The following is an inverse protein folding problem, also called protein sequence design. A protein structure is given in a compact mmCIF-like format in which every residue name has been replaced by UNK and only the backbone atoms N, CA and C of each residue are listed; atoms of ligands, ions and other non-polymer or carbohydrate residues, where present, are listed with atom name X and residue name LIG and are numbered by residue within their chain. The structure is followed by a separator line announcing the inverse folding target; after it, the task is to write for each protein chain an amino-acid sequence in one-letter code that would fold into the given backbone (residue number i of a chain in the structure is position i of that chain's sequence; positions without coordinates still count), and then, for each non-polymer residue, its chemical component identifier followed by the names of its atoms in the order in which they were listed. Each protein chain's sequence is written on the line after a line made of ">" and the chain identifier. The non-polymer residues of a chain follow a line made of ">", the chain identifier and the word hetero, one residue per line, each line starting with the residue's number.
data_IF_661316706776
#
_entry.id   IF_661316706776
#
_cell.length_a   1.000
_cell.length_b   1.000
_cell.length_c   1.000
_cell.angle_alpha   90.00
_cell.angle_beta   90.00
_cell.angle_gamma   90.00
#
_symmetry.space_group_name_H-M   'P 1'
#
loop_
_entity.id
_entity.type
_entity.pdbx_description
1 polymer ?
#
# COMPACT_ATOMS: atom_id res chain seq x y z
N UNK A 1 -10.49 72.34 -2.61
CA UNK A 1 -10.06 70.87 -3.15
C UNK A 1 -9.69 70.26 -1.85
N UNK A 2 -10.40 69.23 -1.43
CA UNK A 2 -10.62 68.13 -0.07
C UNK A 2 -9.54 67.16 -0.06
N UNK A 3 -8.47 67.26 0.14
CA UNK A 3 -7.36 66.42 0.88
C UNK A 3 -8.12 64.89 1.09
N UNK A 4 -8.22 64.14 0.00
CA UNK A 4 -8.64 62.48 0.76
C UNK A 4 -7.31 62.22 1.38
N UNK A 5 -6.99 62.41 2.57
CA UNK A 5 -6.59 61.23 3.07
C UNK A 5 -6.40 59.92 2.60
N UNK A 6 -5.13 59.69 2.30
CA UNK A 6 -4.73 58.32 1.91
C UNK A 6 -5.11 57.36 3.04
N UNK A 7 -5.68 56.39 3.32
CA UNK A 7 -5.89 55.22 4.24
C UNK A 7 -4.80 54.64 4.79
N UNK A 8 -4.46 54.72 5.99
CA UNK A 8 -3.11 54.03 6.00
C UNK A 8 -3.04 52.58 5.40
N UNK A 9 -1.85 52.03 4.67
CA UNK A 9 -1.52 50.87 3.98
C UNK A 9 -2.00 49.31 4.97
N UNK A 10 -2.93 48.65 4.17
CA UNK A 10 -3.64 47.62 4.42
C UNK A 10 -4.95 47.71 4.89
N UNK A 11 -5.51 48.89 5.45
CA UNK A 11 -6.73 49.16 5.78
C UNK A 11 -7.99 49.02 4.80
N UNK A 12 -7.78 48.78 3.38
CA UNK A 12 -8.46 48.76 2.62
C UNK A 12 -9.95 49.95 2.34
N UNK A 13 -10.34 50.00 1.10
CA UNK A 13 -11.04 50.76 0.84
C UNK A 13 -12.78 50.40 0.81
N UNK A 14 -13.45 51.34 1.85
CA UNK A 14 -15.13 50.69 1.80
C UNK A 14 -15.67 51.46 0.56
N UNK A 15 -16.49 51.03 -0.54
CA UNK A 15 -17.33 52.45 -1.21
C UNK A 15 -18.96 51.78 -1.18
N UNK A 16 -19.70 52.19 -1.34
CA UNK A 16 -20.94 51.88 -1.94
C UNK A 16 -21.37 51.79 -3.97
N UNK A 17 -21.51 50.57 -4.28
CA UNK A 17 -21.79 50.04 -5.35
C UNK A 17 -22.95 49.89 -5.75
N UNK A 18 -23.41 50.70 -7.06
CA UNK A 18 -24.59 50.07 -7.91
C UNK A 18 -24.61 49.57 -8.74
N UNK A 19 -25.03 48.11 -9.36
CA UNK A 19 -25.01 47.64 -10.50
C UNK A 19 -26.48 46.90 -10.50
N UNK A 20 -27.07 47.62 -12.12
CA UNK A 20 -28.29 47.17 -12.48
C UNK A 20 -28.33 46.24 -13.44
N UNK A 21 -28.98 44.84 -12.98
CA UNK A 21 -29.55 43.68 -13.52
C UNK A 21 -30.67 43.59 -13.84
N UNK A 22 -31.35 43.11 -14.60
CA UNK A 22 -32.51 42.90 -15.60
C UNK A 22 -33.44 44.49 -15.36
N UNK A 23 -32.94 45.47 -15.45
CA UNK A 23 -33.46 46.88 -15.64
C UNK A 23 -33.68 47.52 -14.29
N UNK A 24 -33.05 46.61 -13.23
CA UNK A 24 -33.05 47.25 -11.77
C UNK A 24 -32.10 47.23 -11.40
N UNK A 25 -31.66 48.46 -10.54
CA UNK A 25 -30.85 49.03 -9.41
C UNK A 25 -30.67 47.86 -8.25
N UNK A 26 -29.43 47.55 -8.07
CA UNK A 26 -29.13 46.98 -6.80
C UNK A 26 -28.00 47.65 -6.32
N UNK A 27 -27.86 48.05 -4.95
CA UNK A 27 -26.77 48.84 -4.13
C UNK A 27 -26.34 47.85 -3.19
N UNK A 28 -24.98 47.50 -3.12
CA UNK A 28 -24.52 47.21 -2.35
C UNK A 28 -23.40 47.41 -1.38
N UNK A 29 -22.35 48.03 -0.70
CA UNK A 29 -21.39 47.88 0.18
C UNK A 29 -20.37 46.84 -0.46
N UNK A 30 -18.97 47.45 -1.14
CA UNK A 30 -17.89 46.63 -1.36
C UNK A 30 -16.84 47.16 -0.82
N UNK A 31 -15.79 46.46 0.09
CA UNK A 31 -14.68 46.52 0.33
C UNK A 31 -13.56 45.84 -0.26
N UNK A 32 -12.13 46.36 -0.71
CA UNK A 32 -10.95 45.81 -1.20
C UNK A 32 -9.82 45.32 -0.44
N UNK A 33 -9.00 44.81 0.20
CA UNK A 33 -7.83 44.89 0.55
C UNK A 33 -6.92 43.94 -0.44
N UNK A 34 -5.63 44.42 -0.12
CA UNK A 34 -4.77 43.70 -0.54
C UNK A 34 -4.10 42.47 -0.43
N UNK A 35 -4.17 41.17 -0.52
CA UNK A 35 -4.45 39.53 -0.20
C UNK A 35 -2.50 39.60 -0.03
N UNK A 36 -1.67 40.16 -0.94
CA UNK A 36 -0.41 39.94 -1.15
C UNK A 36 -0.05 40.26 -2.82
N UNK A 37 1.06 39.62 -3.61
CA UNK A 37 1.42 40.05 -4.84
C UNK A 37 1.57 38.71 -5.29
N UNK A 38 1.20 38.72 -7.21
CA UNK A 38 1.53 37.63 -7.68
C UNK A 38 3.19 37.58 -8.04
N UNK A 39 3.62 36.39 -7.37
CA UNK A 39 5.29 36.01 -7.64
C UNK A 39 6.00 36.35 -8.96
N UNK A 40 5.16 35.93 -10.26
CA UNK A 40 5.29 35.67 -11.40
C UNK A 40 5.51 37.10 -12.30
N UNK A 41 4.26 38.04 -11.78
CA UNK A 41 4.12 39.14 -12.29
C UNK A 41 4.32 40.12 -11.55
N UNK A 42 4.66 40.01 -10.55
CA UNK A 42 4.51 41.64 -9.73
C UNK A 42 3.09 42.40 -9.15
N UNK A 43 2.23 41.91 -9.71
CA UNK A 43 0.88 42.28 -9.67
C UNK A 43 0.45 42.13 -8.20
N UNK A 44 -0.29 43.42 -7.82
CA UNK A 44 -1.26 43.06 -6.73
C UNK A 44 -2.06 42.11 -6.48
N UNK A 45 -2.28 41.55 -5.75
CA UNK A 45 -3.52 40.61 -5.78
C UNK A 45 -4.25 41.61 -4.62
N UNK A 46 -5.43 41.58 -4.86
CA UNK A 46 -6.98 41.93 -4.21
C UNK A 46 -7.97 40.82 -4.01
N UNK A 47 -8.73 41.04 -2.75
CA UNK A 47 -9.78 40.65 -2.57
C UNK A 47 -11.20 41.70 -2.06
N UNK A 48 -12.50 41.27 -2.60
CA UNK A 48 -13.18 42.21 -2.28
C UNK A 48 -14.14 41.76 -1.47
N UNK A 49 -14.53 41.95 -0.26
CA UNK A 49 -16.28 41.65 0.17
C UNK A 49 -16.92 42.63 0.34
N UNK A 50 -18.44 41.63 0.13
CA UNK A 50 -19.33 42.77 -0.44
C UNK A 50 -20.26 42.63 1.11
N UNK A 51 -21.28 43.21 1.19
CA UNK A 51 -21.86 43.42 2.37
C UNK A 51 -24.03 44.62 2.09
N UNK A 52 -24.31 43.75 2.32
CA UNK A 52 -25.73 44.65 2.52
C UNK A 52 -25.68 46.27 3.33
N UNK A 53 -25.31 45.90 3.98
CA UNK A 53 -24.80 47.77 5.30
C UNK A 53 -23.31 47.86 5.05
N UNK A 54 -22.73 48.93 5.42
CA UNK A 54 -21.29 49.55 5.59
C UNK A 54 -20.91 48.53 6.96
N UNK A 55 -21.81 48.73 8.10
CA UNK A 55 -21.11 47.84 9.23
C UNK A 55 -20.57 46.20 8.95
N UNK A 56 -21.67 45.95 8.33
CA UNK A 56 -21.12 44.30 7.55
C UNK A 56 -19.80 44.32 6.86
N UNK A 57 -19.57 44.97 6.08
CA UNK A 57 -18.59 45.13 5.01
C UNK A 57 -17.17 45.45 5.71
N UNK A 58 -17.54 46.17 6.81
CA UNK A 58 -16.84 47.04 7.75
C UNK A 58 -15.91 45.89 8.73
N UNK A 59 -17.23 44.86 9.56
CA UNK A 59 -16.66 43.12 10.08
C UNK A 59 -15.48 42.68 9.21
N UNK A 60 -16.23 41.99 8.13
CA UNK A 60 -16.03 41.24 7.45
C UNK A 60 -14.29 41.79 7.14
N UNK A 61 -14.10 43.17 6.62
CA UNK A 61 -12.57 43.44 6.13
C UNK A 61 -11.87 43.50 7.01
N UNK A 62 -12.24 44.08 8.40
CA UNK A 62 -11.48 43.83 9.67
C UNK A 62 -10.87 42.20 10.12
N UNK A 63 -12.19 41.62 10.19
CA UNK A 63 -11.64 40.03 10.12
C UNK A 63 -10.53 39.36 8.96
N UNK A 64 -10.96 39.86 7.81
CA UNK A 64 -9.96 39.46 6.11
C UNK A 64 -8.31 40.11 6.88
N UNK A 65 -8.23 41.72 7.40
CA UNK A 65 -6.90 42.39 7.23
C UNK A 65 -6.52 41.87 8.52
N UNK A 66 -6.89 40.80 10.08
CA UNK A 66 -6.50 40.39 10.56
C UNK A 66 -5.66 39.08 10.20
N UNK A 67 -6.29 38.25 9.65
CA UNK A 67 -6.00 36.77 9.06
C UNK A 67 -4.44 37.33 8.00
N UNK A 68 -4.54 38.60 6.97
CA UNK A 68 -3.46 38.75 6.10
C UNK A 68 -2.30 39.39 6.78
N UNK A 69 -2.73 40.31 8.20
CA UNK A 69 -1.60 40.73 8.73
C UNK A 69 -0.96 39.67 9.46
N UNK A 70 -1.80 38.56 9.98
CA UNK A 70 -0.93 37.41 10.73
C UNK A 70 -0.46 36.41 10.05
N UNK A 71 -0.40 36.49 8.43
CA UNK A 71 0.25 35.93 7.38
C UNK A 71 -0.73 34.39 7.63
N UNK A 72 -1.79 34.31 8.25
CA UNK A 72 -2.83 32.80 7.95
C UNK A 72 -3.87 33.31 7.08
N UNK A 73 -3.82 34.37 6.42
CA UNK A 73 -4.69 34.54 5.11
C UNK A 73 -4.61 33.30 3.81
N UNK A 74 -5.21 32.77 3.16
CA UNK A 74 -5.37 31.92 2.12
C UNK A 74 -5.84 32.15 1.33
N UNK A 75 -6.20 31.91 -0.20
CA UNK A 75 -6.58 32.20 -1.37
C UNK A 75 -7.29 31.20 -1.06
N UNK A 76 -8.64 31.24 -1.02
CA UNK A 76 -9.50 30.90 -1.24
C UNK A 76 -9.59 29.46 -3.20
N UNK A 77 -9.43 28.17 -2.90
CA UNK A 77 -9.21 27.12 -3.67
C UNK A 77 -10.33 26.82 -4.27
N UNK A 78 -10.38 27.26 -5.49
CA UNK A 78 -11.37 26.68 -6.27
C UNK A 78 -11.57 25.60 -7.01
N UNK A 79 -10.34 24.94 -7.26
CA UNK A 79 -10.21 23.41 -6.95
C UNK A 79 -10.68 22.43 -6.89
N UNK A 80 -11.23 21.57 -7.49
CA UNK A 80 -12.39 20.24 -7.18
C UNK A 80 -10.99 19.61 -6.67
N UNK A 81 -11.57 18.63 -6.07
CA UNK A 81 -10.33 17.67 -5.23
C UNK A 81 -10.56 16.36 -6.28
N UNK A 82 -10.97 16.36 -7.22
CA UNK A 82 -10.45 15.92 -8.56
C UNK A 82 -9.52 16.46 -8.90
N UNK A 83 -9.35 17.44 -9.77
CA UNK A 83 -8.48 18.16 -10.36
C UNK A 83 -7.03 18.07 -9.55
N UNK A 84 -7.45 18.25 -8.11
CA UNK A 84 -6.12 18.22 -6.84
C UNK A 84 -5.57 16.75 -7.16
N UNK A 85 -6.22 15.62 -7.14
CA UNK A 85 -6.01 14.31 -7.33
C UNK A 85 -5.34 14.14 -8.58
N UNK A 86 -5.39 14.89 -9.44
CA UNK A 86 -4.83 14.81 -11.40
C UNK A 86 -3.54 14.92 -11.16
N UNK A 87 -3.53 16.18 -10.32
CA UNK A 87 -2.09 16.91 -9.74
C UNK A 87 -1.24 16.12 -8.90
N UNK A 88 -1.85 15.50 -8.38
CA UNK A 88 -1.21 14.65 -7.35
C UNK A 88 -0.43 13.59 -7.67
N UNK A 89 -1.24 12.81 -8.18
CA UNK A 89 -0.73 11.58 -9.16
C UNK A 89 0.22 11.98 -9.95
N UNK A 90 -0.16 13.41 -11.03
CA UNK A 90 1.08 13.12 -12.02
C UNK A 90 2.47 13.58 -11.12
N UNK A 91 2.55 14.68 -10.28
CA UNK A 91 3.49 15.58 -9.84
C UNK A 91 4.11 14.84 -8.79
N UNK A 92 3.27 14.26 -8.09
CA UNK A 92 3.95 14.33 -6.27
C UNK A 92 4.41 12.11 -6.52
N UNK A 93 3.95 11.50 -7.04
CA UNK A 93 3.82 10.15 -7.19
C UNK A 93 5.54 9.84 -7.53
N UNK A 94 5.82 10.77 -8.46
CA UNK A 94 7.79 9.96 -9.20
C UNK A 94 8.09 8.88 -8.17
N UNK A 95 8.29 9.21 -7.27
CA UNK A 95 9.09 8.21 -6.26
C UNK A 95 8.80 7.06 -6.04
N UNK A 96 7.18 7.08 -5.72
CA UNK A 96 6.15 5.72 -5.69
C UNK A 96 7.03 4.32 -6.65
N UNK A 97 6.91 3.26 -6.14
CA UNK A 97 7.01 2.20 -6.88
C UNK A 97 5.48 2.09 -7.93
N UNK A 98 5.83 1.84 -9.06
CA UNK A 98 4.91 1.42 -9.94
C UNK A 98 3.67 0.60 -9.65
N UNK A 99 3.58 -0.75 -8.72
CA UNK A 99 2.51 -1.12 -7.87
C UNK A 99 1.83 -0.28 -7.16
N UNK A 100 2.59 0.65 -6.56
CA UNK A 100 1.96 1.07 -5.70
C UNK A 100 1.30 2.54 -5.84
N UNK A 101 1.89 3.12 -7.15
CA UNK A 101 1.37 3.81 -7.96
C UNK A 101 -0.32 3.97 -9.24
N UNK A 102 -0.21 2.32 -9.18
CA UNK A 102 -1.18 2.04 -9.95
C UNK A 102 -2.45 1.85 -9.01
N UNK A 103 -2.05 1.03 -7.59
CA UNK A 103 -3.09 1.11 -6.29
C UNK A 103 -3.70 2.28 -6.10
N UNK A 104 -2.97 3.52 -5.99
CA UNK A 104 -3.31 4.99 -5.36
C UNK A 104 -4.33 5.47 -6.72
N UNK A 105 -3.63 4.94 -7.82
CA UNK A 105 -4.60 5.60 -9.17
C UNK A 105 -6.01 4.99 -9.20
N UNK A 106 -6.14 3.34 -8.95
CA UNK A 106 -7.47 2.50 -8.44
C UNK A 106 -8.07 2.87 -7.66
N UNK A 107 -7.67 3.26 -6.88
CA UNK A 107 -8.59 3.78 -5.50
C UNK A 107 -9.12 5.24 -5.89
N UNK A 108 -8.75 5.95 -6.50
CA UNK A 108 -8.84 7.59 -7.20
C UNK A 108 -9.81 7.10 -7.51
N UNK A 109 -9.44 6.51 -8.65
CA UNK A 109 -10.87 6.21 -10.03
C UNK A 109 -11.93 5.81 -9.23
N UNK A 110 -12.00 4.36 -8.71
CA UNK A 110 -13.03 3.89 -8.40
C UNK A 110 -13.58 3.80 -7.05
N UNK A 111 -13.20 5.13 -6.40
CA UNK A 111 -13.88 5.15 -5.02
C UNK A 111 -13.54 6.74 -4.34
N UNK A 112 -12.63 7.24 -4.96
CA UNK A 112 -12.60 8.67 -4.41
C UNK A 112 -12.96 9.60 -5.14
N UNK A 113 -12.71 9.80 -6.59
CA UNK A 113 -13.51 10.71 -7.49
C UNK A 113 -14.86 10.72 -8.11
N UNK A 114 -15.38 9.60 -7.63
CA UNK A 114 -16.89 9.27 -8.19
C UNK A 114 -17.53 9.77 -6.94
N UNK A 115 -17.16 10.25 -5.41
CA UNK A 115 -18.11 10.05 -4.49
C UNK A 115 -17.88 11.51 -4.18
N UNK A 116 -16.71 12.23 -3.83
CA UNK A 116 -15.86 13.42 -3.71
C UNK A 116 -15.31 14.24 -4.94
N UNK A 117 -14.82 14.04 -6.12
CA UNK A 117 -14.21 14.92 -7.22
C UNK A 117 -14.87 15.60 -7.04
N UNK A 118 -15.85 16.21 -7.72
CA UNK A 118 -16.87 17.38 -7.62
C UNK A 118 -16.73 18.02 -6.85
N UNK A 119 -16.36 17.86 -5.69
CA UNK A 119 -15.58 19.00 -4.33
C UNK A 119 -15.64 19.88 -4.29
N UNK A 120 -15.34 21.63 -3.83
CA UNK A 120 -14.43 22.31 -4.05
C UNK A 120 -13.06 22.09 -2.96
N UNK A 121 -11.97 21.86 -2.62
CA UNK A 121 -11.03 21.67 -1.20
C UNK A 121 -11.41 22.21 -0.69
N UNK A 122 -11.80 24.16 -0.94
CA UNK A 122 -12.02 24.76 0.32
C UNK A 122 -13.29 24.50 1.09
N UNK A 123 -14.43 23.40 0.60
CA UNK A 123 -15.47 22.95 1.00
C UNK A 123 -15.72 21.48 1.43
N UNK A 124 -14.48 20.73 1.20
CA UNK A 124 -14.38 19.55 1.68
C UNK A 124 -14.02 19.43 3.59
N UNK A 125 -15.15 19.40 4.11
CA UNK A 125 -15.46 19.01 5.22
C UNK A 125 -15.03 17.60 6.01
N UNK A 126 -14.40 17.62 7.20
CA UNK A 126 -14.39 15.95 7.98
C UNK A 126 -16.06 15.55 7.99
N UNK A 127 -16.78 15.82 8.26
CA UNK A 127 -18.10 15.53 8.29
C UNK A 127 -18.32 14.96 6.98
N UNK A 128 -18.18 15.18 5.28
CA UNK A 128 -17.80 15.11 3.99
C UNK A 128 -17.52 13.64 4.20
N UNK A 129 -15.95 13.83 4.59
CA UNK A 129 -15.05 12.19 4.27
C UNK A 129 -15.13 11.63 5.15
N UNK A 130 -16.10 11.74 6.41
CA UNK A 130 -16.54 10.60 7.15
C UNK A 130 -18.12 10.32 6.47
N UNK A 131 -18.98 10.99 5.95
CA UNK A 131 -19.96 9.96 5.12
C UNK A 131 -19.54 9.22 4.29
N UNK A 132 -18.26 9.55 3.44
CA UNK A 132 -18.08 9.03 2.65
C UNK A 132 -17.06 7.49 2.98
N UNK A 133 -16.57 7.52 4.04
CA UNK A 133 -16.12 6.51 4.78
C UNK A 133 -16.91 5.29 4.94
N UNK A 134 -18.22 5.45 5.83
CA UNK A 134 -19.08 5.31 5.83
C UNK A 134 -20.25 4.35 5.14
N UNK A 135 -21.00 5.30 4.13
CA UNK A 135 -21.14 4.79 2.30
C UNK A 135 -20.42 3.82 1.87
N UNK A 136 -18.94 3.79 1.87
CA UNK A 136 -17.65 2.42 1.92
C UNK A 136 -18.07 1.21 2.77
N UNK A 137 -18.30 1.83 3.77
CA UNK A 137 -19.00 0.61 4.65
C UNK A 137 -20.13 -0.11 4.45
N UNK A 138 -20.82 0.29 3.90
CA UNK A 138 -22.25 -0.06 3.89
C UNK A 138 -22.26 -1.02 2.52
N UNK A 139 -23.16 -2.04 3.25
CA UNK A 139 -23.94 -2.95 2.40
C UNK A 139 -24.76 -2.15 1.31
N UNK A 140 -24.86 -2.55 -0.28
CA UNK A 140 -25.83 -2.22 -1.22
C UNK A 140 -26.29 -2.73 -1.64
N UNK A 141 -27.55 -3.11 -2.38
CA UNK A 141 -28.03 -4.37 -2.79
C UNK A 141 -27.85 -5.42 -3.76
N UNK A 142 -26.29 -5.34 -4.39
CA UNK A 142 -26.15 -5.61 -4.86
C UNK A 142 -24.31 -5.82 -4.81
N UNK A 143 -23.97 -5.18 -3.85
CA UNK A 143 -22.28 -5.76 -3.34
C UNK A 143 -22.42 -5.42 -1.70
N UNK A 144 -21.95 -6.42 -1.21
CA UNK A 144 -21.10 -6.13 0.09
C UNK A 144 -20.31 -4.43 0.14
N UNK A 145 -20.26 -4.42 1.26
CA UNK A 145 -19.65 -2.73 1.98
C UNK A 145 -18.22 -3.21 1.87
N UNK A 146 -17.24 -2.52 1.94
CA UNK A 146 -15.64 -2.62 1.90
C UNK A 146 -15.05 -3.22 3.01
N UNK A 147 -14.33 -3.82 3.25
CA UNK A 147 -13.85 -4.29 4.53
C UNK A 147 -12.89 -3.06 4.81
N UNK A 148 -12.80 -2.84 6.34
CA UNK A 148 -12.12 -1.88 7.19
C UNK A 148 -10.93 -1.69 6.74
N UNK A 149 -10.10 -3.40 6.39
CA UNK A 149 -8.94 -2.90 5.65
C UNK A 149 -8.64 -1.89 4.19
N UNK A 150 -9.38 -2.54 3.66
CA UNK A 150 -9.39 -1.30 2.40
C UNK A 150 -10.08 -0.05 1.93
N UNK A 151 -10.81 0.02 3.21
CA UNK A 151 -11.12 1.27 3.72
C UNK A 151 -9.87 2.34 4.26
N UNK A 152 -9.19 1.91 5.31
CA UNK A 152 -8.27 2.24 5.83
C UNK A 152 -7.16 2.15 4.60
N UNK A 153 -6.92 1.38 3.75
CA UNK A 153 -5.84 1.93 2.71
C UNK A 153 -6.34 3.04 1.83
N UNK A 154 -7.63 3.33 1.08
CA UNK A 154 -8.41 4.31 0.49
C UNK A 154 -8.15 5.46 1.93
N UNK A 155 -8.38 5.33 2.60
CA UNK A 155 -8.32 6.33 3.21
C UNK A 155 -6.50 6.80 3.73
N UNK A 156 -5.83 5.79 3.59
CA UNK A 156 -4.61 6.15 3.02
C UNK A 156 -3.58 7.00 2.25
N UNK A 157 -4.44 6.61 1.04
CA UNK A 157 -4.66 7.46 -0.20
C UNK A 157 -4.69 8.74 0.15
N UNK A 158 -6.04 8.88 -0.42
CA UNK A 158 -6.81 10.14 0.30
C UNK A 158 -5.83 11.09 2.12
N UNK A 159 -5.78 10.90 2.39
CA UNK A 159 -4.82 11.50 3.30
C UNK A 159 -3.39 12.17 3.30
N UNK A 160 -2.91 11.34 2.68
CA UNK A 160 -1.65 11.39 1.86
C UNK A 160 -1.65 12.46 0.83
N UNK A 161 -2.84 12.45 -0.04
CA UNK A 161 -3.13 13.62 -1.36
C UNK A 161 -4.08 14.73 -0.16
N UNK A 162 -4.39 14.90 0.42
CA UNK A 162 -4.68 16.15 1.02
C UNK A 162 -3.81 16.65 1.96
N UNK A 163 -2.91 15.80 2.71
CA UNK A 163 -1.31 16.57 3.66
C UNK A 163 -0.88 17.23 2.55
N UNK A 164 -0.73 16.89 1.42
CA UNK A 164 -0.06 17.67 0.44
C UNK A 164 -0.83 18.85 -0.13
N UNK A 165 -1.48 18.80 -0.27
CA UNK A 165 -2.71 19.74 -0.45
C UNK A 165 -2.15 20.93 0.58
N UNK A 166 -2.58 20.90 1.95
CA UNK A 166 -2.09 21.86 3.13
C UNK A 166 -0.83 22.18 3.10
N UNK A 167 0.27 21.22 2.63
CA UNK A 167 1.66 21.71 2.56
C UNK A 167 2.28 22.75 1.06
N UNK A 168 0.69 22.54 0.28
CA UNK A 168 0.64 23.03 -0.93
C UNK A 168 -0.02 24.46 -0.49
N UNK A 169 -0.78 24.94 0.78
CA UNK A 169 -1.29 25.71 0.92
C UNK A 169 -2.73 26.08 -0.12
N UNK A 170 -3.59 24.76 -0.01
CA UNK A 170 -4.62 24.57 -0.96
C UNK A 170 -6.39 24.74 -0.09
N UNK A 171 -5.40 24.03 1.60
CA UNK A 171 -6.35 23.80 2.07
C UNK A 171 -5.70 23.72 3.71
N UNK A 172 -6.56 24.81 4.97
CA UNK A 172 -5.50 25.26 5.82
C UNK A 172 -5.75 23.90 6.71
N UNK A 173 -6.71 22.58 6.67
CA UNK A 173 -6.46 21.53 7.76
C UNK A 173 -6.88 19.99 6.87
N UNK A 174 -6.38 19.02 7.16
CA UNK A 174 -6.81 18.02 6.41
C UNK A 174 -7.53 17.35 6.82
N UNK A 175 -8.80 17.92 5.89
CA UNK A 175 -10.12 17.44 7.08
C UNK A 175 -10.16 15.68 7.00
N UNK A 176 -9.31 14.58 6.38
CA UNK A 176 -10.01 13.36 6.98
C UNK A 176 -8.80 12.96 8.47
N UNK A 177 -8.08 14.14 8.93
CA UNK A 177 -7.49 13.52 10.17
C UNK A 177 -7.91 13.20 11.32
N UNK A 178 -9.53 14.24 11.48
CA UNK A 178 -10.50 13.77 12.67
C UNK A 178 -11.47 12.50 11.86
N UNK A 179 -11.51 11.89 11.22
CA UNK A 179 -12.05 11.11 10.76
C UNK A 179 -12.24 9.80 11.33
N UNK A 180 -12.86 9.22 11.79
CA UNK A 180 -13.19 7.66 12.56
C UNK A 180 -12.93 6.58 11.46
N UNK A 181 -12.20 5.57 11.25
CA UNK A 181 -12.33 4.65 10.72
C UNK A 181 -12.77 3.35 11.17
N UNK A 182 -13.59 2.41 10.38
CA UNK A 182 -14.06 1.36 10.70
C UNK A 182 -12.90 0.19 11.45
N UNK A 183 -13.18 -0.02 12.93
CA UNK A 183 -12.59 -1.66 13.17
C UNK A 183 -12.70 -2.77 12.74
N UNK A 184 -11.53 -3.65 11.90
CA UNK A 184 -11.76 -4.81 11.28
C UNK A 184 -11.46 -5.65 12.29
N UNK A 185 -11.33 -7.07 12.56
CA UNK A 185 -11.16 -7.94 13.15
C UNK A 185 -9.68 -8.12 12.34
N UNK A 186 -8.70 -8.61 13.04
CA UNK A 186 -7.74 -9.12 12.58
C UNK A 186 -7.90 -10.54 12.00
N UNK A 187 -7.78 -11.00 10.94
CA UNK A 187 -8.38 -12.23 10.00
C UNK A 187 -6.98 -13.32 11.03
N UNK A 188 -7.34 -14.30 11.33
CA UNK A 188 -6.39 -15.51 11.88
C UNK A 188 -6.00 -16.09 11.00
N UNK A 189 -4.89 -16.09 10.95
CA UNK A 189 -3.32 -16.85 10.32
C UNK A 189 -3.70 -18.37 10.33
N UNK A 190 -4.08 -19.03 9.66
CA UNK A 190 -4.09 -20.09 9.69
C UNK A 190 -3.07 -21.42 8.59
N UNK A 191 -1.66 -21.28 9.46
CA UNK A 191 -0.70 -22.13 8.31
C UNK A 191 -1.10 -23.54 8.00
N UNK A 192 -0.60 -24.37 7.34
CA UNK A 192 -0.93 -25.43 7.14
C UNK A 192 -0.40 -26.31 8.25
N UNK A 193 -0.59 -26.97 9.08
CA UNK A 193 0.07 -27.95 10.32
C UNK A 193 1.04 -29.22 9.35
N UNK A 194 1.39 -29.96 10.48
CA UNK A 194 2.16 -30.70 10.25
C UNK A 194 1.17 -32.13 9.01
N UNK A 195 0.41 -32.45 9.63
CA UNK A 195 -0.60 -33.13 8.86
C UNK A 195 -0.94 -32.70 7.26
N UNK A 196 -1.64 -31.55 7.50
CA UNK A 196 -1.60 -30.37 6.01
C UNK A 196 -0.74 -30.48 5.37
N UNK A 197 0.72 -30.24 5.38
CA UNK A 197 1.56 -30.19 5.05
C UNK A 197 2.18 -32.16 4.66
N UNK A 198 1.81 -33.09 5.16
CA UNK A 198 2.27 -34.38 4.74
C UNK A 198 1.32 -34.76 3.98
N UNK A 199 -0.27 -34.18 3.78
CA UNK A 199 -1.21 -34.09 2.90
C UNK A 199 -0.65 -33.64 1.79
N UNK A 200 -0.29 -32.15 2.21
CA UNK A 200 0.06 -31.65 0.08
C UNK A 200 1.20 -32.56 -0.11
N UNK A 201 2.37 -32.61 0.44
CA UNK A 201 3.16 -33.34 -0.58
C UNK A 201 3.39 -34.32 -1.18
N UNK A 202 1.96 -35.11 -0.58
CA UNK A 202 1.74 -36.06 -1.05
C UNK A 202 0.39 -35.99 -2.57
N UNK A 203 -0.25 -34.85 -2.16
CA UNK A 203 -1.21 -34.45 -3.21
C UNK A 203 -0.21 -34.01 -4.56
N UNK A 204 0.99 -33.00 -4.44
CA UNK A 204 1.30 -32.50 -5.06
C UNK A 204 2.66 -33.59 -5.76
N UNK A 205 3.30 -34.88 -5.35
CA UNK A 205 4.13 -35.34 -5.65
C UNK A 205 3.63 -35.92 -7.46
N UNK A 206 4.46 -35.31 -8.15
CA UNK A 206 4.41 -35.92 -10.00
C UNK A 206 3.72 -34.56 -10.23
N UNK A 207 3.43 -33.18 -9.68
CA UNK A 207 2.89 -32.58 -10.25
C UNK A 207 3.76 -31.45 -10.58
N UNK A 208 3.53 -30.70 -11.95
CA UNK A 208 4.52 -29.85 -12.50
C UNK A 208 4.71 -28.78 -11.65
N UNK A 209 4.32 -28.52 -10.85
CA UNK A 209 4.81 -26.99 -9.78
C UNK A 209 5.54 -27.94 -8.67
N UNK A 210 5.32 -29.32 -8.35
CA UNK A 210 6.13 -29.83 -7.24
C UNK A 210 7.36 -29.24 -6.60
N UNK A 211 8.25 -28.87 -7.62
CA UNK A 211 9.26 -28.79 -6.93
C UNK A 211 9.30 -26.42 -6.94
N UNK A 212 8.61 -26.41 -7.24
CA UNK A 212 8.27 -24.47 -6.80
C UNK A 212 7.15 -24.76 -5.38
N UNK A 213 6.04 -25.71 -5.37
CA UNK A 213 5.64 -25.44 -3.93
C UNK A 213 6.21 -25.87 -2.92
N UNK A 214 7.59 -27.36 -3.06
CA UNK A 214 8.35 -27.28 -1.95
C UNK A 214 9.03 -26.48 -2.06
N UNK A 215 10.21 -25.97 -2.65
CA UNK A 215 10.88 -24.96 -2.72
C UNK A 215 10.50 -23.76 -1.90
N UNK A 216 8.98 -23.48 -2.54
CA UNK A 216 8.63 -22.22 -1.70
C UNK A 216 8.27 -22.60 0.07
N UNK A 217 7.57 -23.92 0.60
CA UNK A 217 7.28 -23.96 1.84
C UNK A 217 8.77 -24.19 2.33
N UNK A 218 9.48 -24.92 1.75
CA UNK A 218 10.55 -25.20 3.10
C UNK A 218 12.33 -24.27 3.03
N UNK A 219 11.90 -23.01 1.92
CA UNK A 219 12.97 -21.84 1.89
C UNK A 219 11.90 -20.65 2.63
N UNK A 220 10.37 -20.96 2.81
CA UNK A 220 9.39 -19.47 3.42
C UNK A 220 9.88 -18.80 1.89
N UNK A 221 9.93 -18.73 0.92
CA UNK A 221 9.52 -17.69 0.06
C UNK A 221 8.44 -16.98 -0.22
N UNK A 222 8.59 -15.80 -0.82
CA UNK A 222 7.25 -15.15 -1.58
C UNK A 222 6.75 -15.36 -2.54
N UNK A 223 5.74 -16.00 -3.06
CA UNK A 223 5.57 -16.11 -4.35
C UNK A 223 6.20 -15.37 -5.57
N UNK A 224 6.53 -14.08 -5.03
CA UNK A 224 7.15 -13.20 -6.60
C UNK A 224 8.54 -13.72 -6.42
N UNK A 225 8.98 -13.83 -5.36
CA UNK A 225 10.37 -14.38 -4.88
C UNK A 225 10.78 -15.73 -5.48
N UNK A 226 10.09 -16.92 -5.40
CA UNK A 226 10.01 -18.09 -5.73
C UNK A 226 9.74 -18.03 -7.24
N UNK A 227 8.52 -17.27 -7.93
CA UNK A 227 8.69 -17.03 -9.70
C UNK A 227 9.98 -16.28 -10.45
N UNK A 228 10.45 -15.61 -9.31
CA UNK A 228 11.58 -14.73 -9.91
C UNK A 228 13.02 -15.39 -9.66
N UNK A 229 12.94 -16.72 -8.99
CA UNK A 229 14.61 -17.00 -8.34
C UNK A 229 15.13 -17.62 -9.71
N UNK A 230 15.96 -16.75 -10.06
CA UNK A 230 17.34 -17.16 -11.22
C UNK A 230 18.18 -18.23 -10.56
N UNK A 231 18.56 -19.18 -11.56
CA UNK A 231 19.85 -19.77 -11.70
C UNK A 231 21.31 -19.63 -10.91
N UNK A 232 21.56 -18.14 -11.21
CA UNK A 232 22.59 -17.04 -11.06
C UNK A 232 23.26 -17.02 -9.46
N UNK A 233 21.53 -17.00 -8.97
CA UNK A 233 21.29 -17.04 -7.49
C UNK A 233 21.43 -18.11 -6.40
N UNK A 234 21.29 -19.80 -7.28
CA UNK A 234 21.32 -20.93 -6.47
C UNK A 234 22.49 -21.41 -6.68
N UNK A 235 23.56 -21.28 -5.39
CA UNK A 235 24.55 -22.89 -5.69
C UNK A 235 24.19 -23.66 -5.09
N UNK A 236 23.90 -24.89 -6.39
CA UNK A 236 23.69 -26.27 -5.42
C UNK A 236 24.48 -27.17 -5.09
N UNK A 237 26.03 -26.40 -5.35
CA UNK A 237 27.20 -27.20 -4.97
C UNK A 237 27.22 -26.77 -2.75
N UNK A 238 26.88 -25.60 -2.56
CA UNK A 238 26.86 -25.25 -1.42
C UNK A 238 25.63 -25.17 -0.81
N UNK A 239 24.59 -25.41 -1.61
CA UNK A 239 23.25 -25.61 -1.22
C UNK A 239 22.93 -24.29 -0.51
N UNK A 240 23.60 -22.74 -1.05
CA UNK A 240 23.13 -21.82 -0.87
C UNK A 240 21.98 -20.70 -1.83
N UNK A 241 21.81 -20.14 -1.61
CA UNK A 241 20.49 -19.48 -2.68
C UNK A 241 20.29 -18.10 -2.18
N UNK A 242 20.61 -17.13 -2.63
CA UNK A 242 20.19 -15.39 -2.85
C UNK A 242 19.23 -15.31 -2.93
N UNK A 243 18.29 -14.64 -2.33
CA UNK A 243 17.07 -13.95 -2.83
C UNK A 243 17.03 -12.12 -3.01
N UNK A 244 17.70 -11.67 -3.93
CA UNK A 244 17.82 -10.56 -4.49
C UNK A 244 16.37 -9.88 -5.27
N UNK A 245 15.91 -11.00 -6.08
CA UNK A 245 14.89 -10.74 -7.35
C UNK A 245 13.37 -11.04 -7.10
N UNK A 246 12.44 -10.34 -7.53
CA UNK A 246 10.85 -10.71 -7.63
C UNK A 246 10.68 -11.04 -8.64
N UNK A 247 9.57 -11.52 -9.50
CA UNK A 247 8.87 -11.48 -10.60
C UNK A 247 7.54 -10.53 -9.76
N UNK A 248 7.59 -9.40 -10.54
CA UNK A 248 6.41 -8.35 -10.50
C UNK A 248 5.59 -8.08 -11.92
N UNK A 249 4.27 -8.20 -11.59
CA UNK A 249 3.50 -7.75 -12.88
C UNK A 249 3.29 -6.15 -12.97
N UNK A 250 4.15 -5.82 -14.04
CA UNK A 250 3.55 -4.34 -14.41
C UNK A 250 2.66 -4.09 -15.35
N UNK A 251 1.48 -3.01 -15.23
CA UNK A 251 0.66 -2.98 -16.72
C UNK A 251 0.73 -1.56 -16.69
N UNK A 252 1.78 -1.36 -18.12
CA UNK A 252 1.76 -0.20 -18.42
C UNK A 252 0.59 -0.24 -20.06
N UNK A 253 0.10 1.60 -20.04
CA UNK A 253 -0.68 1.07 -21.40
C UNK A 253 -1.46 0.17 -21.98
N UNK A 254 -2.41 -0.57 -20.56
CA UNK A 254 -2.82 -1.98 -21.19
C UNK A 254 -2.52 -3.22 -21.48
N UNK A 255 -1.07 -2.89 -21.58
CA UNK A 255 -0.60 -4.44 -21.73
C UNK A 255 0.39 -4.87 -20.21
N UNK A 256 -0.13 -6.58 -20.00
CA UNK A 256 0.22 -6.57 -18.99
C UNK A 256 1.98 -7.42 -19.07
N UNK A 257 2.95 -6.88 -18.49
CA UNK A 257 4.29 -7.56 -18.57
C UNK A 257 4.84 -7.77 -17.35
N UNK A 258 5.39 -9.06 -17.14
CA UNK A 258 6.38 -9.63 -15.94
C UNK A 258 7.72 -8.97 -16.43
N UNK A 259 8.31 -8.08 -14.81
CA UNK A 259 9.33 -8.12 -15.05
C UNK A 259 10.07 -8.14 -13.57
N UNK A 260 11.43 -8.99 -13.71
CA UNK A 260 12.32 -8.69 -12.24
C UNK A 260 12.69 -7.52 -11.74
N UNK A 261 12.14 -7.39 -10.58
CA UNK A 261 12.53 -6.39 -9.85
C UNK A 261 12.93 -6.98 -8.45
N UNK A 262 14.07 -5.35 -7.98
CA UNK A 262 14.88 -5.98 -6.43
C UNK A 262 13.56 -6.19 -5.63
N UNK A 263 14.06 -7.31 -4.31
CA UNK A 263 12.41 -7.62 -3.52
C UNK A 263 12.61 -6.13 -2.64
N UNK A 264 11.62 -6.35 -2.16
CA UNK A 264 10.54 -5.18 -0.94
C UNK A 264 11.16 -4.46 -0.38
N UNK A 265 12.53 -3.33 0.00
CA UNK A 265 13.23 -2.52 0.70
C UNK A 265 14.59 -3.10 -0.09
N UNK A 266 14.60 -3.52 -1.31
CA UNK A 266 16.13 -3.97 -2.01
C UNK A 266 17.24 -4.64 -1.01
N UNK A 267 16.74 -5.47 -0.17
CA UNK A 267 17.08 -6.24 0.74
C UNK A 267 17.42 -7.66 -0.01
N UNK A 268 18.57 -7.73 -0.04
CA UNK A 268 18.84 -9.10 -0.46
C UNK A 268 19.10 -10.20 1.15
N UNK A 269 18.70 -11.47 0.62
CA UNK A 269 18.92 -12.29 1.74
C UNK A 269 19.71 -14.03 1.64
N UNK A 270 20.70 -14.48 2.43
CA UNK A 270 20.76 -15.77 1.53
C UNK A 270 20.46 -16.45 2.26
N UNK A 271 20.05 -17.85 1.94
CA UNK A 271 19.63 -18.88 2.38
C UNK A 271 20.31 -20.01 2.60
N UNK A 272 20.61 -21.27 3.04
CA UNK A 272 20.92 -22.47 3.14
C UNK A 272 20.03 -22.98 2.91
N UNK A 273 19.72 -24.06 2.46
CA UNK A 273 18.71 -25.30 1.69
C UNK A 273 19.27 -26.51 2.45
N UNK A 274 18.63 -26.94 2.48
CA UNK A 274 18.46 -28.52 3.08
C UNK A 274 19.03 -29.46 2.28
N UNK A 275 19.59 -30.52 2.18
CA UNK A 275 19.50 -31.53 1.20
C UNK A 275 18.94 -32.17 0.41
N UNK A 276 17.67 -32.10 1.07
CA UNK A 276 16.51 -32.45 0.28
C UNK A 276 15.60 -31.39 -0.65
N UNK A 277 15.99 -29.90 -0.31
CA UNK A 277 15.51 -28.77 -1.44
C UNK A 277 16.76 -28.67 -2.34
N UNK A 278 17.86 -28.95 -1.91
CA UNK A 278 19.10 -29.03 -3.18
C UNK A 278 18.74 -30.25 -4.12
N UNK A 279 18.91 -31.12 -3.39
CA UNK A 279 17.87 -32.62 -5.05
C UNK A 279 16.70 -32.29 -5.48
N UNK A 280 16.16 -31.69 -5.26
CA UNK A 280 14.69 -31.05 -5.52
C UNK A 280 15.00 -29.84 -7.10
N UNK A 281 16.09 -28.88 -6.41
CA UNK A 281 16.93 -27.87 -7.46
C UNK A 281 17.58 -28.80 -8.66
N UNK A 282 18.24 -29.32 -8.26
CA UNK A 282 19.26 -30.19 -9.51
C UNK A 282 17.99 -31.32 -10.00
N UNK A 283 17.02 -31.67 -9.77
CA UNK A 283 15.59 -32.18 -10.30
C UNK A 283 15.42 -31.64 -11.63
N UNK A 284 14.53 -30.06 -10.92
CA UNK A 284 14.39 -29.22 -11.79
C UNK A 284 15.14 -28.68 -12.65
N UNK A 285 16.55 -28.61 -12.64
CA UNK A 285 17.54 -28.42 -13.47
C UNK A 285 17.36 -29.43 -14.93
N UNK A 286 17.75 -30.47 -14.43
CA UNK A 286 17.72 -32.06 -15.32
C UNK A 286 16.40 -31.75 -16.10
N UNK A 287 15.59 -31.04 -15.73
CA UNK A 287 14.16 -31.31 -15.92
C UNK A 287 13.84 -30.16 -17.00
N UNK A 288 14.40 -29.41 -16.64
CA UNK A 288 14.67 -27.86 -17.72
C UNK A 288 15.51 -27.99 -18.68
N UNK A 289 16.72 -29.12 -18.52
CA UNK A 289 17.23 -29.11 -20.23
C UNK A 289 17.34 -30.04 -20.58
N UNK A 290 16.14 -30.83 -20.34
CA UNK A 290 15.47 -31.88 -21.45
C UNK A 290 14.06 -31.05 -22.34
N UNK A 291 13.58 -30.23 -21.05
CA UNK A 291 12.23 -29.12 -21.86
C UNK A 291 12.67 -28.00 -22.68
N UNK A 292 14.00 -27.58 -22.71
CA UNK A 292 15.20 -26.76 -23.77
C UNK A 292 15.94 -27.72 -24.84
N UNK A 293 15.87 -29.11 -24.73
CA UNK A 293 16.39 -29.63 -25.54
C UNK A 293 15.50 -29.94 -26.18
N UNK A 294 14.10 -29.90 -26.21
CA UNK A 294 12.83 -30.50 -26.59
C UNK A 294 12.02 -29.48 -27.47
N UNK A 295 11.83 -28.35 -26.84
CA UNK A 295 11.62 -26.96 -27.42
C UNK A 295 12.71 -26.34 -28.79
N UNK A 296 14.04 -26.49 -28.17
CA UNK A 296 14.83 -26.44 -29.42
C UNK A 296 14.73 -24.91 -29.50
N UNK A 297 14.82 -24.25 -30.85
CA UNK A 297 14.67 -22.70 -31.27
C UNK A 297 13.03 -22.04 -31.03
N UNK A 298 12.07 -22.67 -29.85
CA UNK A 298 11.27 -21.85 -29.16
C UNK A 298 11.66 -22.08 -27.95
N UNK A 299 12.89 -22.20 -27.55
CA UNK A 299 12.94 -22.00 -25.87
C UNK A 299 13.33 -20.47 -25.42
N UNK A 300 12.48 -19.96 -24.66
CA UNK A 300 13.08 -18.68 -24.04
C UNK A 300 14.03 -18.99 -22.95
N UNK A 301 15.30 -18.65 -22.96
CA UNK A 301 16.22 -18.31 -22.00
C UNK A 301 15.81 -17.63 -21.02
N UNK A 302 15.15 -17.47 -20.16
CA UNK A 302 15.24 -16.41 -18.70
C UNK A 302 15.70 -16.73 -17.67
N UNK A 303 16.41 -17.57 -17.71
CA UNK A 303 17.68 -17.67 -16.39
C UNK A 303 16.58 -17.80 -15.16
N UNK A 304 15.43 -18.37 -15.05
CA UNK A 304 14.62 -18.80 -14.45
C UNK A 304 14.24 -19.95 -13.92
N UNK A 305 14.29 -20.25 -12.28
CA UNK A 305 14.24 -21.59 -12.01
C UNK A 305 12.70 -22.48 -11.98
N UNK A 306 11.94 -21.69 -12.34
CA UNK A 306 10.96 -21.63 -12.47
C UNK A 306 10.28 -21.48 -13.72
N UNK A 307 9.74 -22.41 -14.64
CA UNK A 307 9.33 -22.05 -16.09
C UNK A 307 8.45 -22.93 -16.09
N UNK A 308 7.38 -22.49 -17.52
CA UNK A 308 6.93 -23.47 -17.92
C UNK A 308 7.65 -24.17 -19.41
N UNK A 309 6.88 -24.67 -20.01
CA UNK A 309 7.71 -26.21 -21.03
C UNK A 309 8.80 -25.72 -22.13
N UNK A 310 8.65 -23.93 -22.25
CA UNK A 310 8.88 -23.26 -22.99
C UNK A 310 10.38 -21.95 -23.07
N UNK A 311 10.25 -22.27 -21.27
CA UNK A 311 11.16 -21.25 -20.32
C UNK A 311 10.57 -19.83 -20.20
N UNK A 312 9.52 -19.51 -20.61
CA UNK A 312 8.48 -18.39 -20.24
C UNK A 312 8.63 -18.32 -18.51
N UNK A 313 8.48 -17.38 -18.47
CA UNK A 313 7.96 -16.92 -16.52
C UNK A 313 6.55 -17.56 -16.60
N UNK A 314 6.45 -18.42 -15.24
CA UNK A 314 5.24 -18.65 -14.45
C UNK A 314 4.27 -17.43 -14.06
N UNK A 315 3.05 -17.21 -14.66
CA UNK A 315 1.87 -16.19 -13.86
C UNK A 315 1.72 -16.68 -12.93
N UNK A 316 1.34 -15.87 -11.61
CA UNK A 316 0.64 -15.37 -10.88
C UNK A 316 -0.76 -16.86 -11.04
N UNK A 317 -1.28 -16.28 -11.60
CA UNK A 317 -2.86 -16.76 -11.70
C UNK A 317 -2.56 -18.37 -12.23
N UNK A 318 -1.94 -18.45 -13.16
CA UNK A 318 -1.53 -20.03 -13.32
C UNK A 318 -1.13 -20.71 -12.47
N UNK A 319 -0.11 -20.20 -11.23
CA UNK A 319 0.15 -20.66 -10.22
C UNK A 319 -0.76 -21.07 -8.75
N UNK A 320 -1.61 -20.01 -8.79
CA UNK A 320 -2.69 -20.08 -7.73
C UNK A 320 -3.69 -21.10 -7.87
N UNK A 321 -4.05 -21.22 -9.46
CA UNK A 321 -4.70 -22.11 -9.28
C UNK A 321 -4.95 -23.49 -9.48
N UNK A 322 -3.58 -24.14 -9.55
CA UNK A 322 -2.70 -25.33 -9.42
C UNK A 322 -2.73 -25.51 -8.33
N UNK A 323 -2.44 -24.23 -7.58
CA UNK A 323 -2.09 -24.33 -5.96
C UNK A 323 -3.57 -24.50 -5.13
N UNK A 324 -4.52 -23.77 -5.29
CA UNK A 324 -6.25 -23.67 -5.26
C UNK A 324 -6.44 -25.22 -4.71
N UNK A 325 -6.40 -25.94 -6.11
CA UNK A 325 -6.58 -27.45 -6.35
C UNK A 325 -5.85 -27.93 -5.37
N UNK A 326 -4.69 -28.47 -4.92
CA UNK A 326 -4.08 -29.27 -4.60
C UNK A 326 -4.24 -28.67 -2.98
N UNK A 327 -4.52 -27.59 -2.20
CA UNK A 327 -5.12 -27.47 -1.17
C UNK A 327 -6.59 -27.98 -0.72
N UNK A 328 -7.40 -28.17 -1.78
CA UNK A 328 -8.68 -28.26 -1.72
C UNK A 328 -8.70 -29.45 -1.22
N UNK A 329 -7.96 -30.44 -2.46
CA UNK A 329 -7.90 -31.92 -2.81
C UNK A 329 -7.56 -32.65 -0.62
N UNK A 330 -6.52 -31.31 -0.23
CA UNK A 330 -6.48 -32.06 1.24
C UNK A 330 -7.68 -31.08 2.66
N UNK A 331 -8.20 -30.84 2.07
CA UNK A 331 -9.97 -29.79 2.91
C UNK A 331 -9.13 -28.31 3.03
N UNK A 332 -8.26 -28.01 2.30
CA UNK A 332 -8.32 -26.78 3.30
C UNK A 332 -8.17 -25.93 2.10
N UNK A 333 -9.73 -25.48 1.23
CA UNK A 333 -9.89 -24.85 0.56
C UNK A 333 -9.41 -22.81 0.81
N UNK A 334 -9.66 -22.47 2.32
CA UNK A 334 -9.25 -21.37 2.82
C UNK A 334 -7.73 -20.70 2.51
N UNK A 335 -6.60 -22.19 2.40
CA UNK A 335 -5.55 -21.52 2.22
C UNK A 335 -5.06 -20.50 1.41
N UNK A 336 -4.65 -19.83 1.42
CA UNK A 336 -3.40 -19.24 0.59
C UNK A 336 -2.10 -19.52 0.42
N UNK A 337 -2.15 -19.25 -0.75
CA UNK A 337 -0.26 -19.59 -1.33
C UNK A 337 0.84 -19.00 -0.16
N UNK A 338 0.24 -17.83 0.39
CA UNK A 338 1.29 -17.17 1.30
C UNK A 338 1.71 -17.80 2.40
N UNK A 339 0.52 -18.89 2.67
CA UNK A 339 0.51 -19.64 3.81
C UNK A 339 1.40 -20.61 4.00
N UNK A 340 1.85 -21.14 2.86
CA UNK A 340 3.27 -21.86 2.59
C UNK A 340 4.46 -21.59 3.14
N UNK A 341 4.60 -20.34 3.41
CA UNK A 341 5.47 -19.48 4.00
C UNK A 341 5.52 -19.27 5.47
N UNK A 342 3.87 -19.23 6.23
CA UNK A 342 3.60 -19.29 7.17
C UNK A 342 3.88 -20.43 8.03
N UNK A 343 3.67 -21.18 7.29
CA UNK A 343 3.90 -22.77 7.62
C UNK A 343 5.40 -23.19 8.18
N UNK A 344 5.97 -22.47 6.54
CA UNK A 344 7.47 -22.40 6.83
C UNK A 344 7.52 -22.04 8.07
N UNK A 345 7.18 -21.11 8.65
CA UNK A 345 7.62 -20.03 9.91
C UNK A 345 7.63 -20.81 11.43
N UNK A 346 6.05 -21.25 11.07
CA UNK A 346 5.80 -22.19 12.02
C UNK A 346 6.41 -23.76 12.32
N UNK A 347 6.77 -24.07 11.06
CA UNK A 347 8.00 -25.58 11.56
C UNK A 347 8.78 -25.48 11.53
N UNK A 348 9.77 -24.15 11.57
CA UNK A 348 11.23 -23.98 11.45
C UNK A 348 10.67 -23.44 13.04
N UNK A 349 9.83 -22.86 14.14
CA UNK A 349 9.87 -22.11 15.20
C UNK A 349 9.87 -23.73 16.01
N UNK A 350 8.80 -24.36 15.80
CA UNK A 350 8.50 -25.73 16.28
C UNK A 350 9.77 -26.96 16.36
N UNK A 351 10.53 -26.79 15.38
CA UNK A 351 11.79 -27.28 15.18
C UNK A 351 13.06 -26.65 16.06
N UNK A 352 12.80 -26.05 16.94
CA UNK A 352 13.57 -24.70 17.81
C UNK A 352 14.14 -23.99 17.17
N UNK A 353 14.42 -23.79 15.92
CA UNK A 353 15.53 -22.89 15.15
C UNK A 353 14.76 -21.58 15.93
N UNK A 354 15.78 -20.76 16.70
CA UNK A 354 15.52 -19.01 17.10
C UNK A 354 15.04 -17.94 15.86
N UNK A 355 13.71 -17.53 16.81
CA UNK A 355 13.25 -16.64 16.06
C UNK A 355 13.85 -15.58 15.23
N UNK A 356 15.29 -15.16 15.83
CA UNK A 356 15.92 -14.27 14.79
C UNK A 356 16.83 -14.92 13.76
N UNK A 357 16.93 -16.12 13.79
CA UNK A 357 17.32 -17.00 12.49
C UNK A 357 16.23 -17.04 11.53
N UNK A 358 14.67 -17.59 11.98
CA UNK A 358 13.48 -17.18 11.06
C UNK A 358 13.32 -16.08 10.48
N UNK A 359 13.36 -14.82 11.16
CA UNK A 359 13.29 -13.59 10.88
C UNK A 359 14.29 -13.45 9.67
N UNK A 360 15.24 -13.74 9.63
CA UNK A 360 16.03 -13.33 8.45
C UNK A 360 15.85 -14.23 7.56
N UNK A 361 15.73 -15.45 7.32
CA UNK A 361 15.38 -16.30 6.12
C UNK A 361 14.25 -15.95 5.33
N UNK A 362 12.79 -15.43 6.60
CA UNK A 362 12.18 -14.86 5.99
C UNK A 362 12.06 -13.89 5.55
N UNK A 363 12.89 -12.75 5.67
CA UNK A 363 13.27 -11.39 5.44
C UNK A 363 12.53 -10.11 6.04
N UNK A 364 12.26 -10.27 7.27
CA UNK A 364 11.15 -9.87 8.06
C UNK A 364 11.72 -8.33 8.55
N UNK A 365 11.38 -7.61 8.35
CA UNK A 365 11.75 -5.88 9.05
C UNK A 365 11.96 -6.11 10.41
N UNK A 366 11.05 -6.83 11.02
CA UNK A 366 11.06 -7.17 12.74
C UNK A 366 10.99 -8.62 13.07
N UNK A 367 11.36 -8.42 14.25
CA UNK A 367 11.13 -9.92 14.86
C UNK A 367 10.08 -9.86 15.66
N UNK A 368 9.20 -9.32 15.86
CA UNK A 368 7.71 -8.19 16.75
C UNK A 368 6.79 -9.17 15.52
N UNK A 369 6.98 -8.50 14.28
CA UNK A 369 5.74 -9.29 13.19
C UNK A 369 6.09 -10.60 13.45
N UNK A 370 7.12 -11.60 13.13
CA UNK A 370 7.14 -12.96 13.47
C UNK A 370 6.60 -13.55 15.22
N UNK A 371 6.38 -13.08 16.06
CA UNK A 371 6.20 -13.00 16.74
C UNK A 371 4.56 -13.18 17.10
N UNK A 372 4.23 -11.58 16.89
CA UNK A 372 2.68 -11.54 16.41
C UNK A 372 1.76 -12.12 15.27
N UNK A 373 2.59 -12.77 14.55
CA UNK A 373 1.96 -14.01 13.61
C UNK A 373 1.43 -15.12 14.08
N UNK A 374 3.14 -16.13 14.98
CA UNK A 374 3.61 -16.87 15.55
C UNK A 374 3.08 -17.35 17.18
N UNK A 375 2.29 -16.32 18.12
CA UNK A 375 2.44 -16.41 19.04
C UNK A 375 1.87 -18.00 19.79
N UNK A 376 1.13 -18.61 19.04
CA UNK A 376 0.29 -19.22 19.73
C UNK A 376 1.37 -20.78 19.64
N UNK A 377 2.55 -20.79 19.23
CA UNK A 377 3.86 -21.45 18.97
C UNK A 377 4.33 -21.55 20.49
N UNK A 378 4.34 -20.27 20.76
CA UNK A 378 5.27 -19.96 22.45
C UNK A 378 4.95 -21.07 23.58
N UNK A 379 3.52 -21.10 23.14
CA UNK A 379 3.04 -22.26 24.57
C UNK A 379 3.55 -23.44 24.82
N UNK A 380 4.03 -24.12 23.61
CA UNK A 380 4.60 -25.04 23.63
C UNK A 380 5.79 -24.69 23.68
N UNK A 381 6.76 -24.09 23.22
CA UNK A 381 7.86 -23.43 23.82
C UNK A 381 8.43 -23.22 24.92
N UNK A 382 7.12 -22.62 25.79
CA UNK A 382 7.20 -22.54 27.31
C UNK A 382 7.01 -23.77 28.08
N UNK A 383 6.56 -24.71 27.74
CA UNK A 383 6.87 -25.80 28.21
C UNK A 383 8.20 -26.76 28.05
N UNK A 384 8.27 -26.63 26.89
CA UNK A 384 9.86 -26.94 25.99
C UNK A 384 11.26 -26.62 26.91
N UNK A 385 10.97 -24.89 27.31
CA UNK A 385 11.50 -24.53 28.25
C UNK A 385 12.10 -24.71 29.67
N UNK A 386 10.65 -25.02 30.15
CA UNK A 386 10.63 -25.46 31.52
C UNK A 386 11.28 -26.98 31.65
N UNK A 387 10.90 -27.70 30.92
CA UNK A 387 11.53 -29.14 30.56
C UNK A 387 13.39 -28.94 30.47
N UNK A 388 13.82 -28.24 29.73
CA UNK A 388 15.08 -27.58 29.51
C UNK A 388 15.20 -27.09 31.00
N UNK A 389 14.49 -26.09 31.56
CA UNK A 389 15.33 -25.67 32.54
C UNK A 389 15.39 -26.64 33.70
N UNK A 390 14.36 -27.89 34.14
CA UNK A 390 14.76 -28.82 34.98
C UNK A 390 15.46 -29.81 34.82
N UNK A 391 16.11 -30.30 33.56
CA UNK A 391 16.99 -30.69 33.36
C UNK A 391 18.29 -30.29 33.34
N UNK A 392 18.27 -28.71 32.94
CA UNK A 392 19.61 -28.04 33.53
C UNK A 392 20.13 -27.81 35.32
N UNK A 393 18.50 -27.58 35.68
CA UNK A 393 18.34 -28.03 37.56
C UNK A 393 19.32 -29.46 37.89
N UNK A 394 18.52 -30.35 37.31
CA UNK A 394 18.85 -31.92 37.55
C UNK A 394 20.64 -31.99 37.59
N UNK A 395 21.09 -31.48 36.48
CA UNK A 395 22.43 -31.61 36.35
C UNK A 395 23.30 -31.10 37.19
N UNK A 396 23.24 -29.65 37.76
CA UNK A 396 23.69 -28.66 38.60
C UNK A 396 23.70 -29.03 40.02
N UNK A 397 22.52 -29.66 40.47
CA UNK A 397 21.93 -29.62 41.74
C UNK A 397 22.90 -31.48 42.26
N UNK A 398 22.80 -32.27 41.08
CA UNK A 398 23.53 -33.25 41.32
C UNK A 398 23.06 -34.37 41.81
N UNK A 399 21.30 -33.93 41.53
CA UNK A 399 20.39 -35.48 41.53
C UNK A 399 20.38 -36.25 40.15
#
# INVERSE_FOLDING_TARGET
>A
MANSKRAAHGSGTIRKKTVTRNGQDYTYWEARITTGYDAGTGRQKQRSVTGKTQKEVREKLQALAVEVNSGTYQEPCRMTLGEWLDIWVENYLGACKPRTKQIYESDIRVHIKPALGAVRMENLLPHTVQTFYNALASDKPDKPGLSAKTIKNIHGVLHQALKQAVLNGYIRTNPSDTCTLPRGQKAEIKPLDEDDVAAFIRVIQGHPFEDLFLTTLFLGLREGEALGLTWDCVDLDNGVITVNKQLQLHQEKGLAAYELVPTKNSRSRTLVASPTVVARLRHRKAEQTQQRLMAGCAWEDSNLVFTDALGHHLTKPTVYRHYKKAVAAIGRPDARYHDLRHSYAVAAISSGIDIKTVQGNLGHATAAFTLDVYGHVTDRMKRESADKMEDFIRRVSGD
#
